data_IF_649927297394
#
_entry.id   IF_649927297394
#
_cell.length_a   1.000
_cell.length_b   1.000
_cell.length_c   1.000
_cell.angle_alpha   90.00
_cell.angle_beta   90.00
_cell.angle_gamma   90.00
#
_symmetry.space_group_name_H-M   'P 1'
#
loop_
_entity.id
_entity.type
_entity.pdbx_description
1 polymer ?
#
# COMPACT_ATOMS: atom_id res chain seq x y z
N UNK A 1 -14.21 -8.38 -21.41
CA UNK A 1 -14.39 -9.00 -20.42
C UNK A 1 -15.56 -8.07 -19.09
N UNK A 2 -16.65 -8.85 -18.42
CA UNK A 2 -17.27 -8.33 -17.78
C UNK A 2 -16.37 -7.55 -16.22
N UNK A 3 -17.58 -6.59 -15.94
CA UNK A 3 -16.81 -6.08 -14.91
C UNK A 3 -17.30 -6.89 -13.71
N UNK A 4 -17.80 -8.16 -13.05
CA UNK A 4 -17.32 -8.70 -12.04
C UNK A 4 -16.02 -9.50 -12.20
N UNK A 5 -16.16 -10.03 -13.28
CA UNK A 5 -14.48 -10.63 -13.61
C UNK A 5 -13.38 -10.01 -13.50
N UNK A 6 -13.42 -8.67 -13.84
CA UNK A 6 -12.17 -7.63 -13.79
C UNK A 6 -11.92 -7.46 -12.27
N UNK A 7 -13.05 -7.25 -11.37
CA UNK A 7 -12.82 -7.24 -10.00
C UNK A 7 -12.37 -8.15 -9.14
N UNK A 8 -13.18 -9.11 -9.69
CA UNK A 8 -12.31 -10.86 -8.73
C UNK A 8 -10.78 -11.01 -9.01
N UNK A 9 -10.21 -10.62 -10.49
CA UNK A 9 -9.13 -10.71 -10.87
C UNK A 9 -8.46 -9.83 -10.10
N UNK A 10 -8.99 -8.54 -9.60
CA UNK A 10 -7.92 -7.19 -8.94
C UNK A 10 -7.56 -7.89 -7.63
N UNK A 11 -9.40 -8.67 -6.75
CA UNK A 11 -8.70 -9.54 -5.19
C UNK A 11 -7.34 -10.17 -5.19
N UNK A 12 -7.90 -11.20 -6.12
CA UNK A 12 -6.88 -12.16 -6.49
C UNK A 12 -5.81 -12.05 -6.46
N UNK A 13 -5.24 -10.54 -7.08
CA UNK A 13 -3.79 -10.40 -7.27
C UNK A 13 -3.49 -9.49 -5.96
N UNK A 14 -4.21 -8.91 -5.34
CA UNK A 14 -4.40 -8.37 -4.39
C UNK A 14 -3.87 -9.15 -3.14
N UNK A 15 -4.39 -9.96 -3.00
CA UNK A 15 -4.26 -11.58 -2.31
C UNK A 15 -3.15 -11.74 -2.70
N UNK A 16 -2.56 -12.11 -3.89
CA UNK A 16 -1.44 -13.27 -4.28
C UNK A 16 -0.04 -12.53 -3.25
N UNK A 17 -0.42 -11.06 -3.91
CA UNK A 17 0.71 -9.93 -3.69
C UNK A 17 0.57 -9.93 -2.18
N UNK A 18 -0.48 -10.34 -1.32
CA UNK A 18 0.02 -9.83 0.45
C UNK A 18 0.56 -10.97 0.66
N UNK A 19 -0.12 -12.16 0.42
CA UNK A 19 0.76 -13.16 0.47
C UNK A 19 2.10 -13.36 0.44
N UNK A 20 2.32 -12.84 -1.22
CA UNK A 20 4.12 -13.24 -1.55
C UNK A 20 5.03 -12.69 -0.37
N UNK A 21 4.09 -11.42 -0.15
CA UNK A 21 4.94 -10.46 0.84
C UNK A 21 5.06 -10.43 1.99
N UNK A 22 4.32 -11.11 2.58
CA UNK A 22 4.06 -12.03 3.97
C UNK A 22 5.10 -13.05 4.16
N UNK A 23 5.72 -13.49 3.12
CA UNK A 23 7.35 -14.44 2.65
C UNK A 23 8.46 -14.20 3.19
N UNK A 24 8.57 -12.63 2.56
CA UNK A 24 9.46 -11.99 2.62
C UNK A 24 10.58 -11.63 3.52
N UNK A 25 11.88 -11.81 3.88
CA UNK A 25 12.79 -11.66 5.18
C UNK A 25 12.53 -9.88 5.17
N UNK A 26 13.21 -9.52 6.45
CA UNK A 26 13.35 -8.16 7.07
C UNK A 26 14.38 -7.26 5.77
N UNK A 27 15.35 -8.47 5.33
CA UNK A 27 16.17 -7.60 4.53
C UNK A 27 15.87 -7.77 2.89
N UNK A 28 14.77 -8.73 2.30
CA UNK A 28 14.11 -8.31 1.30
C UNK A 28 13.46 -7.30 1.36
N UNK A 29 12.60 -6.94 2.48
CA UNK A 29 11.85 -5.49 2.60
C UNK A 29 12.74 -4.50 2.31
N UNK A 30 13.70 -4.40 2.71
CA UNK A 30 14.64 -2.73 2.68
C UNK A 30 15.41 -3.00 1.16
N UNK A 31 15.36 -4.18 0.34
CA UNK A 31 15.73 -4.42 -1.38
C UNK A 31 15.69 -3.32 -1.91
N UNK A 32 16.66 -2.57 -2.88
CA UNK A 32 15.93 -1.83 -3.68
C UNK A 32 15.12 -2.55 -4.79
N UNK A 33 14.00 -1.78 -5.22
CA UNK A 33 13.31 -2.16 -6.57
C UNK A 33 13.80 -1.54 -7.56
N UNK A 34 12.81 -2.41 -8.41
CA UNK A 34 13.43 -1.97 -9.61
C UNK A 34 12.50 -0.49 -10.25
N UNK A 35 11.92 -0.15 -9.12
CA UNK A 35 11.22 1.51 -9.21
C UNK A 35 12.45 2.06 -8.79
N UNK A 36 12.81 3.39 -9.74
CA UNK A 36 14.17 4.21 -8.90
C UNK A 36 14.23 4.94 -7.68
N UNK A 37 15.05 4.90 -6.43
CA UNK A 37 14.80 5.72 -5.46
C UNK A 37 13.56 4.86 -4.26
N UNK A 38 12.91 3.37 -4.76
CA UNK A 38 11.99 2.61 -4.23
C UNK A 38 12.78 1.63 -3.73
N UNK A 39 12.79 1.24 -2.30
CA UNK A 39 12.53 -0.26 -1.50
C UNK A 39 11.44 -1.55 -1.95
N UNK A 40 11.36 -2.30 -1.70
CA UNK A 40 10.32 -3.14 -1.66
C UNK A 40 8.81 -2.64 -0.80
N UNK A 41 9.76 -2.29 0.66
CA UNK A 41 8.27 -1.59 1.54
C UNK A 41 7.97 -0.89 0.96
N UNK A 42 8.63 0.37 -0.14
CA UNK A 42 7.80 2.15 -0.12
C UNK A 42 7.31 1.31 -1.59
N UNK A 43 7.14 0.40 -2.17
CA UNK A 43 5.96 -0.15 -3.39
C UNK A 43 5.20 -0.27 -2.25
N UNK A 44 5.03 -1.07 -1.82
CA UNK A 44 4.35 -1.99 -0.95
C UNK A 44 3.25 -1.22 -0.46
N UNK A 45 3.89 -0.07 0.23
CA UNK A 45 3.30 0.91 1.12
C UNK A 45 2.27 1.84 0.20
N UNK A 46 2.85 2.33 -0.95
CA UNK A 46 2.59 2.81 -1.99
C UNK A 46 1.07 2.05 -2.60
N UNK A 47 0.74 0.72 -2.98
CA UNK A 47 -0.39 -0.12 -2.81
C UNK A 47 -1.48 0.08 -2.44
N UNK A 48 -1.11 0.39 -0.89
CA UNK A 48 -2.14 0.82 0.30
C UNK A 48 -2.53 2.30 -0.14
N UNK A 49 -2.17 2.95 -0.63
CA UNK A 49 -2.40 5.01 -0.55
C UNK A 49 -3.55 4.85 -1.47
N UNK A 50 -4.20 4.23 -2.71
CA UNK A 50 -4.39 4.14 -3.89
C UNK A 50 -5.84 4.79 -3.21
N UNK A 51 -6.76 3.49 -2.50
CA UNK A 51 -8.14 4.03 -1.47
C UNK A 51 -8.06 4.60 -0.50
N UNK A 52 -6.84 5.05 0.06
CA UNK A 52 -7.18 6.01 1.37
C UNK A 52 -6.88 7.70 1.00
N UNK A 53 -6.58 8.20 -0.21
CA UNK A 53 -6.64 9.27 -1.03
C UNK A 53 -8.02 10.32 -1.06
N UNK A 54 -8.05 10.69 -0.83
CA UNK A 54 -8.95 11.86 -0.73
C UNK A 54 -8.21 13.29 -1.71
N UNK A 55 -9.17 13.86 -2.56
CA UNK A 55 -8.78 14.91 -3.36
C UNK A 55 -7.97 16.24 -2.83
N UNK A 56 -8.61 16.66 -1.57
CA UNK A 56 -8.47 17.19 -0.64
C UNK A 56 -6.89 17.26 0.17
N UNK A 57 -6.52 16.15 0.32
CA UNK A 57 -5.33 15.46 0.73
C UNK A 57 -4.48 15.48 -0.06
N UNK A 58 -4.23 14.66 -2.10
CA UNK A 58 -3.83 15.19 -3.15
C UNK A 58 -3.45 16.16 -3.26
N UNK A 59 -4.49 17.76 -3.15
CA UNK A 59 -3.49 18.73 -3.49
C UNK A 59 -2.30 19.42 -2.15
N UNK A 60 -2.92 19.19 -1.19
CA UNK A 60 -1.87 19.33 -0.24
C UNK A 60 -0.55 18.93 -0.54
N UNK A 61 -0.70 17.65 -0.31
CA UNK A 61 0.30 16.97 -0.86
C UNK A 61 1.29 17.31 -2.12
N UNK A 62 0.41 17.61 -3.11
CA UNK A 62 0.66 17.92 -4.07
C UNK A 62 1.68 19.61 -4.39
N UNK A 63 1.32 20.38 -3.51
CA UNK A 63 1.60 21.89 -3.11
C UNK A 63 3.21 21.64 -2.63
N UNK A 64 2.86 20.55 -1.56
CA UNK A 64 4.64 19.78 -0.61
C UNK A 64 5.01 19.79 -1.74
N UNK A 65 4.98 18.88 -2.54
CA UNK A 65 5.94 18.46 -3.62
C UNK A 65 6.38 19.11 -5.02
N UNK A 66 5.86 20.80 -4.75
CA UNK A 66 5.69 21.95 -5.35
C UNK A 66 5.65 21.82 -6.83
N UNK A 67 4.29 20.70 -7.25
CA UNK A 67 3.67 20.61 -8.29
C UNK A 67 4.69 19.29 -8.75
N UNK A 68 5.15 18.71 -8.61
CA UNK A 68 5.90 17.23 -8.86
C UNK A 68 5.14 16.20 -8.25
N UNK A 69 4.20 15.41 -9.17
CA UNK A 69 3.37 14.27 -9.20
C UNK A 69 4.33 13.30 -8.38
N UNK A 70 5.56 12.54 -9.31
CA UNK A 70 6.51 11.88 -9.14
C UNK A 70 7.30 12.20 -7.53
N UNK A 71 7.34 13.23 -7.11
CA UNK A 71 7.83 13.29 -5.91
C UNK A 71 6.62 13.40 -4.84
N UNK A 72 5.87 13.46 -4.90
CA UNK A 72 4.31 13.42 -4.22
C UNK A 72 4.27 11.87 -3.84
N UNK A 73 4.44 11.37 -4.72
CA UNK A 73 3.76 9.89 -4.68
C UNK A 73 5.15 8.78 -4.33
N UNK A 74 6.16 9.46 -4.70
CA UNK A 74 7.33 8.99 -3.54
C UNK A 74 7.21 9.34 -1.97
N UNK A 75 7.18 10.19 -1.98
CA UNK A 75 7.34 11.03 -0.24
C UNK A 75 6.19 10.62 0.21
N UNK A 76 4.88 10.18 -0.19
CA UNK A 76 3.94 9.92 0.55
C UNK A 76 3.94 8.44 0.75
N UNK A 77 4.90 7.34 -0.08
CA UNK A 77 4.57 5.89 -0.17
C UNK A 77 5.82 5.56 1.33
N UNK A 78 6.84 6.62 0.92
CA UNK A 78 8.22 6.83 1.74
C UNK A 78 7.79 6.82 3.45
N UNK A 79 6.68 7.65 3.37
CA UNK A 79 6.03 7.89 4.75
C UNK A 79 5.22 6.92 5.10
N UNK A 80 4.11 5.84 4.37
CA UNK A 80 3.20 5.15 4.46
C UNK A 80 4.39 3.64 4.79
N UNK A 81 5.70 3.99 4.44
CA UNK A 81 6.62 2.74 4.26
C UNK A 81 7.02 2.80 5.79
N UNK A 82 6.78 3.72 6.42
CA UNK A 82 7.27 3.99 7.99
C UNK A 82 6.06 2.82 9.38
N UNK A 83 5.25 2.06 8.87
CA UNK A 83 4.01 1.09 8.99
C UNK A 83 5.01 -0.16 9.38
N UNK A 84 4.82 -1.16 10.40
CA UNK A 84 5.28 -2.33 9.75
C UNK A 84 5.02 -3.06 9.20
N UNK A 85 5.70 -3.83 8.32
CA UNK A 85 5.49 -4.92 7.39
C UNK A 85 4.49 -5.72 7.77
N UNK A 86 3.90 -6.08 9.08
CA UNK A 86 2.72 -6.77 8.77
C UNK A 86 1.15 -6.13 8.98
N UNK A 87 1.32 -4.66 9.11
CA UNK A 87 0.38 -3.58 8.85
C UNK A 87 0.16 -3.44 7.53
N UNK A 88 1.05 -3.16 6.76
CA UNK A 88 1.25 -3.12 5.40
C UNK A 88 0.16 -3.94 4.50
N UNK A 89 1.06 -5.11 4.97
CA UNK A 89 0.42 -6.90 4.39
C UNK A 89 -1.37 -6.74 4.99
N UNK A 90 -1.44 -6.71 5.63
CA UNK A 90 -2.63 -6.46 6.98
C UNK A 90 -3.80 -5.77 5.59
N UNK A 91 -3.49 -4.07 5.46
CA UNK A 91 -3.67 -3.35 4.83
C UNK A 91 -3.79 -4.09 3.57
N UNK A 92 -3.22 -4.29 2.68
CA UNK A 92 -3.24 -5.18 1.31
C UNK A 92 -4.31 -6.10 1.37
N UNK A 93 -4.51 -7.04 2.19
CA UNK A 93 -5.63 -7.93 2.25
C UNK A 93 -6.70 -6.95 2.86
N UNK A 94 -6.96 -6.30 3.66
CA UNK A 94 -8.44 -5.78 4.11
C UNK A 94 -8.78 -5.12 2.43
N UNK A 95 -8.10 -4.51 1.96
CA UNK A 95 -8.04 -3.57 0.45
C UNK A 95 -8.66 -4.97 -0.79
N UNK A 96 -8.30 -6.06 -0.54
CA UNK A 96 -8.31 -6.46 -1.63
C UNK A 96 -9.99 -6.82 -2.35
N UNK A 97 -11.00 -6.65 -1.03
CA UNK A 97 -12.25 -6.15 -1.76
C UNK A 97 -13.05 -5.24 -1.91
N UNK A 98 -12.22 -4.20 -1.66
CA UNK A 98 -12.47 -2.49 -1.98
C UNK A 98 -12.67 -2.26 -3.57
N UNK A 99 -13.52 -2.23 -3.60
CA UNK A 99 -14.10 -1.92 -5.54
C UNK A 99 -14.40 -0.30 -4.97
N UNK A 100 -14.20 0.52 -4.27
CA UNK A 100 -15.50 2.01 -4.07
C UNK A 100 -14.24 2.97 -3.52
N UNK A 101 -12.92 2.61 -3.32
CA UNK A 101 -12.11 3.70 -2.93
C UNK A 101 -12.72 4.17 -1.21
N UNK A 102 -13.39 3.38 -0.57
CA UNK A 102 -13.86 3.17 0.61
C UNK A 102 -13.09 3.24 1.37
N UNK A 103 -11.90 4.04 2.68
CA UNK A 103 -11.29 3.91 3.89
C UNK A 103 -11.83 2.68 4.34
N UNK A 104 -11.31 1.81 4.05
CA UNK A 104 -10.99 0.44 4.73
C UNK A 104 -10.50 0.93 6.79
N UNK A 105 -11.82 0.34 7.20
CA UNK A 105 -11.31 0.40 9.24
C UNK A 105 -9.68 0.35 9.38
N UNK A 106 -9.63 0.84 9.91
CA UNK A 106 -8.30 1.12 11.03
C UNK A 106 -7.78 -0.77 11.20
N UNK A 107 -6.70 -1.50 10.55
CA UNK A 107 -6.38 -2.72 10.50
C UNK A 107 -6.20 -2.80 12.36
N UNK A 108 -7.05 -3.45 12.87
CA UNK A 108 -6.89 -4.16 14.53
C UNK A 108 -5.77 -4.95 14.38
N UNK A 109 -4.28 -4.44 14.58
CA UNK A 109 -3.24 -5.66 14.83
C UNK A 109 -4.18 -6.16 15.99
N UNK A 110 -3.79 -7.72 16.08
CA UNK A 110 -3.86 -8.40 17.21
C UNK A 110 -2.77 -7.99 18.38
N UNK A 111 -3.78 -7.83 19.40
CA UNK A 111 -2.64 -7.49 20.36
C UNK A 111 -2.21 -8.10 21.08
N UNK A 112 -1.16 -9.23 20.67
CA UNK A 112 -0.53 -10.36 21.42
C UNK A 112 0.50 -10.74 20.60
N UNK A 113 1.68 -9.92 20.49
CA UNK A 113 3.03 -10.79 20.86
C UNK A 113 3.81 -9.75 21.70
N UNK A 114 3.24 -10.29 23.00
CA UNK A 114 4.17 -10.12 24.33
C UNK A 114 4.45 -11.32 24.51
N UNK A 115 6.08 -12.05 24.42
CA UNK A 115 6.12 -13.03 25.84
C UNK A 115 6.33 -12.94 26.68
#
# INVERSE_FOLDING_TARGET
METEQVWSEIESARLRLADFLETLSPRDWEHPSLCPGWRVRDVAAHLTLAPQTTIGRSMVEFARARGNFNRLVLDTAIRQAELPTGEIVGLLRSLARDRGGRRPGPVRSPRSWTC
#
